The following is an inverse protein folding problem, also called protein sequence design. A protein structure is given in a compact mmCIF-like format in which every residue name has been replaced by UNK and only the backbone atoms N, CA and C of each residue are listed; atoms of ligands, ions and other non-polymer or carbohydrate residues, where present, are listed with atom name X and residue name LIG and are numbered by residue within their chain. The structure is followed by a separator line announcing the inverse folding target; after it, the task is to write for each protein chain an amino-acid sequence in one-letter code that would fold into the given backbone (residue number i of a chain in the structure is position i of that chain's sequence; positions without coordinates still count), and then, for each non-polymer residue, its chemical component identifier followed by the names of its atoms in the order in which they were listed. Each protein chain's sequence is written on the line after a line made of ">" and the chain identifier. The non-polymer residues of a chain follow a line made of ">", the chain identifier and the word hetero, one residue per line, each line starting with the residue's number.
data_IF_464756659642
#
_entry.id   IF_464756659642
#
_cell.length_a   1.000
_cell.length_b   1.000
_cell.length_c   1.000
_cell.angle_alpha   90.00
_cell.angle_beta   90.00
_cell.angle_gamma   90.00
#
_symmetry.space_group_name_H-M   'P 1'
#
loop_
_entity.id
_entity.type
_entity.pdbx_description
1 polymer ?
#
# COMPACT_ATOMS: atom_id res chain seq x y z
N UNK A 1 9.22 22.41 0.52
CA UNK A 1 9.08 21.53 1.11
C UNK A 1 9.46 20.38 0.37
N UNK A 2 10.06 19.33 0.42
CA UNK A 2 11.06 18.53 0.27
C UNK A 2 10.39 17.12 0.41
N UNK A 3 8.88 16.80 -0.07
CA UNK A 3 8.41 15.54 0.21
C UNK A 3 9.37 14.29 -0.32
N UNK A 4 9.89 14.14 0.59
CA UNK A 4 11.14 13.02 0.42
C UNK A 4 9.85 11.63 0.13
N UNK A 5 9.27 11.14 -1.29
CA UNK A 5 8.70 10.50 -1.61
C UNK A 5 8.53 8.86 -0.96
N UNK A 6 7.82 9.07 -0.30
CA UNK A 6 8.29 7.55 0.73
C UNK A 6 8.05 6.28 -0.23
N UNK A 7 9.21 5.15 0.04
CA UNK A 7 8.69 4.23 -1.05
C UNK A 7 7.30 3.58 -0.28
N UNK A 8 6.60 2.84 -1.66
CA UNK A 8 5.20 1.87 -1.30
C UNK A 8 5.74 0.67 -0.47
N UNK A 9 7.02 0.71 -0.94
CA UNK A 9 7.52 -0.71 -0.14
C UNK A 9 7.76 -0.88 1.46
N UNK A 10 8.16 0.16 2.05
CA UNK A 10 8.62 0.54 3.26
C UNK A 10 7.24 0.93 3.81
N UNK A 11 6.24 1.89 3.40
CA UNK A 11 5.26 1.96 3.72
C UNK A 11 3.74 0.26 3.74
N UNK A 12 4.18 -0.34 3.05
CA UNK A 12 3.66 -1.78 3.19
C UNK A 12 4.40 -2.77 4.29
N UNK A 13 6.10 -2.56 4.53
CA UNK A 13 5.94 -3.06 5.70
C UNK A 13 5.45 -2.76 6.72
N UNK A 14 5.23 -1.03 7.17
CA UNK A 14 4.50 -0.50 8.50
C UNK A 14 3.37 -0.72 8.65
N UNK A 15 2.76 -1.10 7.41
CA UNK A 15 1.15 -1.69 7.53
C UNK A 15 1.29 -2.97 8.21
N UNK A 16 2.11 -4.01 7.70
CA UNK A 16 2.18 -5.27 8.34
C UNK A 16 2.61 -5.77 9.61
N UNK A 17 3.12 -4.36 9.99
CA UNK A 17 3.30 -4.22 11.51
C UNK A 17 2.37 -4.01 12.63
N UNK A 18 1.35 -2.81 11.58
CA UNK A 18 -0.19 -2.68 12.26
C UNK A 18 -0.85 -3.67 12.39
N UNK A 19 -1.39 -4.09 11.06
CA UNK A 19 -2.58 -4.97 10.70
C UNK A 19 -2.38 -6.32 11.68
N UNK A 20 -3.37 -6.84 12.71
CA UNK A 20 -2.87 -8.22 13.56
C UNK A 20 -2.82 -9.41 12.52
N UNK A 21 -2.62 -10.44 13.14
CA UNK A 21 -2.05 -11.72 12.18
C UNK A 21 -3.59 -12.32 11.99
N UNK A 22 -4.83 -11.95 12.63
CA UNK A 22 -6.16 -12.15 12.38
C UNK A 22 -6.56 -11.86 11.01
N UNK A 23 -6.23 -11.05 10.53
CA UNK A 23 -6.78 -10.31 9.68
C UNK A 23 -5.98 -10.63 8.18
N UNK A 24 -6.00 -12.11 8.29
CA UNK A 24 -5.27 -13.25 6.94
C UNK A 24 -5.17 -12.64 5.86
N UNK A 25 -6.45 -12.53 5.63
CA UNK A 25 -7.28 -12.22 4.22
C UNK A 25 -6.45 -10.87 3.46
N UNK A 26 -6.62 -9.67 4.66
CA UNK A 26 -6.30 -8.26 4.16
C UNK A 26 -4.08 -8.11 3.88
N UNK A 27 -3.76 -9.24 5.12
CA UNK A 27 -2.38 -9.29 5.49
C UNK A 27 -1.43 -10.26 3.77
N UNK A 28 -2.28 -11.16 3.29
CA UNK A 28 -1.98 -11.71 1.97
C UNK A 28 -2.37 -11.01 0.74
N UNK A 29 -3.32 -9.98 0.73
CA UNK A 29 -3.18 -9.18 -0.50
C UNK A 29 -1.95 -7.61 -0.16
N UNK A 30 -1.73 -7.69 0.68
CA UNK A 30 -0.58 -6.75 0.82
C UNK A 30 0.43 -7.05 0.16
N UNK A 31 1.12 -8.82 0.70
CA UNK A 31 1.78 -9.19 0.55
C UNK A 31 1.90 -9.83 -1.25
N UNK A 32 0.56 -10.34 -1.57
CA UNK A 32 0.60 -10.11 -2.63
C UNK A 32 0.74 -8.91 -3.84
N UNK A 33 0.03 -8.07 -3.28
CA UNK A 33 0.81 -6.46 -3.91
C UNK A 33 2.11 -6.40 -3.80
N UNK A 34 3.05 -6.65 -2.66
CA UNK A 34 4.55 -6.28 -2.48
C UNK A 34 4.93 -7.51 -4.23
N UNK A 35 5.06 -8.82 -3.50
CA UNK A 35 5.48 -9.79 -4.31
C UNK A 35 5.29 -9.74 -5.96
N UNK A 36 4.34 -9.40 -6.22
CA UNK A 36 3.59 -9.63 -7.57
C UNK A 36 3.44 -8.47 -8.63
N UNK A 37 2.85 -7.45 -8.13
CA UNK A 37 2.51 -5.82 -8.60
C UNK A 37 3.74 -5.29 -8.67
N UNK A 38 4.60 -5.05 -7.04
CA UNK A 38 5.72 -4.20 -7.02
C UNK A 38 7.47 -5.17 -7.54
N UNK A 39 7.32 -6.29 -7.29
CA UNK A 39 8.12 -7.52 -7.72
C UNK A 39 8.21 -8.17 -9.31
N UNK A 40 6.83 -8.64 -9.87
CA UNK A 40 6.49 -8.91 -11.02
C UNK A 40 5.99 -8.54 -11.84
N UNK A 41 6.44 -6.80 -12.15
CA UNK A 41 5.83 -6.37 -13.63
C UNK A 41 4.21 -6.33 -13.68
N UNK A 42 3.61 -5.36 -12.85
CA UNK A 42 2.48 -4.98 -12.71
C UNK A 42 1.29 -4.85 -14.13
N UNK A 43 0.82 -5.81 -14.61
CA UNK A 43 0.18 -6.28 -15.80
C UNK A 43 -1.08 -4.74 -16.35
N UNK A 44 -1.35 -4.50 -15.17
CA UNK A 44 -2.84 -3.02 -15.65
C UNK A 44 -2.12 -1.67 -15.79
N UNK A 45 -1.07 -1.96 -16.04
CA UNK A 45 -0.57 -0.63 -16.11
C UNK A 45 1.35 -0.34 -16.66
N UNK A 46 1.00 -1.44 -17.63
CA UNK A 46 2.41 -1.67 -18.71
C UNK A 46 2.48 -0.78 -19.02
N UNK A 47 2.04 0.20 -20.13
CA UNK A 47 1.62 1.49 -20.98
C UNK A 47 2.28 2.75 -19.94
N UNK A 48 1.68 2.64 -18.65
CA UNK A 48 2.23 3.86 -17.65
C UNK A 48 3.88 3.66 -17.39
N UNK A 49 3.87 2.33 -17.10
CA UNK A 49 5.56 2.35 -16.36
C UNK A 49 6.46 2.43 -17.83
N UNK A 50 6.14 2.07 -19.45
CA UNK A 50 6.97 2.38 -20.01
C UNK A 50 6.62 3.74 -21.11
N UNK A 51 5.86 5.09 -20.06
CA UNK A 51 5.89 6.11 -20.27
C UNK A 51 6.62 7.20 -19.24
N UNK A 52 6.05 6.84 -18.15
CA UNK A 52 6.43 7.53 -16.78
C UNK A 52 6.98 7.04 -15.71
N UNK A 53 8.28 6.24 -15.55
CA UNK A 53 8.40 5.02 -14.66
C UNK A 53 8.68 5.81 -12.89
N UNK A 54 8.82 7.57 -13.06
CA UNK A 54 8.75 7.98 -11.93
C UNK A 54 7.40 7.96 -11.14
N UNK A 55 6.10 8.20 -12.11
CA UNK A 55 5.03 8.03 -11.61
C UNK A 55 4.41 6.52 -11.28
N UNK A 56 5.24 5.80 -10.71
CA UNK A 56 4.52 4.44 -11.00
C UNK A 56 4.54 4.51 -9.00
N UNK A 57 5.50 5.08 -8.24
CA UNK A 57 5.47 5.03 -6.61
C UNK A 57 4.02 5.60 -6.54
N UNK A 58 3.23 6.73 -7.08
CA UNK A 58 2.13 7.57 -6.90
C UNK A 58 1.04 6.19 -7.33
N UNK A 59 0.79 5.31 -8.61
CA UNK A 59 0.27 4.30 -8.78
C UNK A 59 0.65 3.37 -7.80
N UNK A 60 1.50 2.86 -7.41
CA UNK A 60 1.43 1.89 -5.80
C UNK A 60 0.91 2.35 -4.61
N UNK A 61 0.97 3.48 -4.70
CA UNK A 61 0.12 4.37 -3.64
C UNK A 61 -1.27 4.40 -3.54
N UNK A 62 -1.70 4.75 -4.60
CA UNK A 62 -3.22 4.33 -5.10
C UNK A 62 -3.79 2.73 -4.91
N UNK A 63 -3.24 1.91 -5.94
CA UNK A 63 -3.72 0.65 -5.74
C UNK A 63 -3.62 0.02 -4.44
N UNK A 64 -2.78 0.15 -3.35
CA UNK A 64 -2.22 0.15 -2.41
C UNK A 64 -3.71 0.43 -0.79
N UNK A 65 -3.92 1.79 -1.48
CA UNK A 65 -5.14 2.68 -0.81
C UNK A 65 -6.45 2.00 -1.35
N UNK A 66 -6.94 1.44 -2.43
CA UNK A 66 -7.88 0.80 -2.82
C UNK A 66 -7.88 -0.92 -1.85
N UNK A 67 -6.87 -1.71 -2.24
CA UNK A 67 -6.65 -2.94 -1.14
C UNK A 67 -7.03 -2.59 0.52
N UNK A 68 -6.89 -1.32 1.12
CA UNK A 68 -7.13 -0.99 2.59
C UNK A 68 -8.16 -0.88 2.44
N UNK A 69 -8.79 0.29 1.63
CA UNK A 69 -10.41 0.26 1.79
C UNK A 69 -10.97 -0.55 1.57
N UNK A 70 -11.08 -1.67 0.28
CA UNK A 70 -11.88 -2.98 0.22
C UNK A 70 -11.77 -3.54 1.53
N UNK A 71 -10.61 -4.01 2.53
CA UNK A 71 -10.50 -4.66 3.17
C UNK A 71 -10.83 -4.58 4.81
N UNK A 72 -10.33 -2.86 5.32
CA UNK A 72 -10.49 -2.48 6.81
C UNK A 72 -12.58 -1.87 7.14
N UNK A 73 -12.83 -1.97 5.82
CA UNK A 73 -14.46 -1.12 6.05
C UNK A 73 -14.54 -0.04 6.62
N UNK A 74 -14.71 0.15 7.94
CA UNK A 74 -15.26 0.83 9.02
C UNK A 74 -13.99 1.35 9.44
N UNK A 75 -13.00 2.55 9.92
CA UNK A 75 -12.27 2.57 11.50
C UNK A 75 -12.93 3.02 12.14
N UNK A 76 -13.04 1.33 12.86
CA UNK A 76 -13.81 1.37 14.28
C UNK A 76 -12.83 0.87 15.47
N UNK A 77 -11.40 0.32 14.71
CA UNK A 77 -10.62 -0.26 15.84
C UNK A 77 -9.31 0.70 16.02
N UNK A 78 -8.73 0.73 16.66
CA UNK A 78 -7.14 1.31 17.27
C UNK A 78 -6.13 0.91 16.04
N UNK A 79 -5.70 -0.22 15.84
CA UNK A 79 -5.17 -0.85 14.59
C UNK A 79 -5.00 -0.24 13.57
N UNK A 80 -6.86 0.13 12.79
CA UNK A 80 -7.29 0.96 11.84
C UNK A 80 -7.06 2.40 11.65
N UNK A 81 -7.31 2.78 13.07
CA UNK A 81 -6.55 4.17 12.99
C UNK A 81 -4.87 4.23 12.84
N UNK A 82 -4.20 3.54 13.18
CA UNK A 82 -2.80 3.80 12.95
C UNK A 82 -2.51 3.02 11.82
N UNK A 83 -3.19 2.48 10.94
CA UNK A 83 -2.89 1.88 9.59
C UNK A 83 -2.99 3.41 8.82
N UNK A 84 -4.11 4.09 9.07
CA UNK A 84 -4.22 5.15 7.90
C UNK A 84 -3.24 6.35 8.72
N UNK A 85 -2.67 6.51 9.97
CA UNK A 85 -1.90 7.13 10.02
C UNK A 85 -0.31 7.32 9.32
N UNK A 86 -0.14 5.48 9.54
CA UNK A 86 1.05 4.92 8.71
C UNK A 86 1.01 5.20 6.95
N UNK A 87 -0.23 5.42 6.62
CA UNK A 87 -0.01 5.38 5.10
C UNK A 87 -0.29 7.21 4.69
N UNK A 88 -1.05 7.41 5.63
CA UNK A 88 -0.83 9.18 5.24
C UNK A 88 0.09 10.22 5.66
N UNK A 89 1.10 9.05 6.31
CA UNK A 89 2.63 9.60 6.85
C UNK A 89 2.62 10.60 8.08
N UNK A 90 1.44 10.28 8.92
CA UNK A 90 1.12 10.88 9.86
C UNK A 90 1.49 10.82 11.47
N UNK A 91 2.76 10.79 11.58
CA UNK A 91 3.00 10.42 13.05
C UNK A 91 2.56 10.61 14.16
#
# INVERSE_FOLDING_TARGET
>A
MSSSDRNVRDVIHLLLEVIPEDQTLLREKIIEFNDTTIKTTAPRHKEKWNQAPEHMNGIYFQELGYILEDNTGKIDTDWKRNLVKVFANQE
#
